data_IF_845639575606
#
_entry.id   IF_845639575606
#
_cell.length_a   1.000
_cell.length_b   1.000
_cell.length_c   1.000
_cell.angle_alpha   90.00
_cell.angle_beta   90.00
_cell.angle_gamma   90.00
#
_symmetry.space_group_name_H-M   'P 1'
#
loop_
_entity.id
_entity.type
_entity.pdbx_description
1 polymer ?
#
# COMPACT_ATOMS: atom_id res chain seq x y z
N UNK A 1 6.35 -0.74 17.42
CA UNK A 1 7.46 -0.21 16.82
C UNK A 1 6.48 0.40 15.64
N UNK A 2 6.38 1.73 15.12
CA UNK A 2 6.01 1.65 13.97
C UNK A 2 7.08 1.79 12.93
N UNK A 3 6.65 0.20 12.06
CA UNK A 3 7.62 0.02 10.88
C UNK A 3 7.46 1.41 9.46
N UNK A 4 8.95 1.72 9.76
CA UNK A 4 9.34 2.61 9.01
C UNK A 4 8.87 2.27 7.91
N UNK A 5 8.08 2.90 6.65
CA UNK A 5 7.60 2.66 5.21
C UNK A 5 8.93 3.05 4.39
N UNK A 6 9.61 2.42 3.21
CA UNK A 6 10.26 2.58 2.64
C UNK A 6 9.36 2.82 1.30
N UNK A 7 9.86 3.63 0.19
CA UNK A 7 9.14 4.16 -1.29
C UNK A 7 9.73 2.61 -1.66
N UNK A 8 8.39 2.43 -2.40
CA UNK A 8 8.09 0.89 -2.96
C UNK A 8 8.25 -0.49 -2.55
N UNK A 9 7.82 0.14 -0.98
CA UNK A 9 7.24 -1.32 -0.02
C UNK A 9 6.20 -1.76 -0.64
N UNK A 10 5.85 -3.02 -0.84
CA UNK A 10 4.14 -3.49 -0.80
C UNK A 10 3.74 -3.70 0.52
N UNK A 11 1.95 -3.25 -0.10
CA UNK A 11 1.42 -3.12 0.81
C UNK A 11 0.21 -3.80 0.86
N UNK A 12 -0.32 -4.79 1.58
CA UNK A 12 -1.96 -5.51 1.63
C UNK A 12 -2.61 -5.09 2.49
N UNK A 13 -3.40 -4.84 2.42
CA UNK A 13 -4.50 -4.30 3.03
C UNK A 13 -5.78 -5.47 3.26
N UNK A 14 -6.17 -6.21 3.94
CA UNK A 14 -7.52 -7.14 3.94
C UNK A 14 -8.67 -6.20 4.07
N UNK A 15 -9.35 -7.17 2.52
CA UNK A 15 -10.69 -6.70 2.01
C UNK A 15 -11.37 -8.18 2.08
N UNK A 16 -12.27 -8.11 2.80
CA UNK A 16 -13.51 -9.18 3.07
C UNK A 16 -12.81 -10.42 2.89
N UNK A 17 -12.67 -11.30 1.80
CA UNK A 17 -11.62 -12.51 1.38
C UNK A 17 -10.83 -12.84 0.57
N UNK A 18 -10.41 -11.38 0.79
CA UNK A 18 -8.98 -10.80 -0.54
C UNK A 18 -8.16 -9.82 0.45
N UNK A 19 -6.94 -9.95 -0.29
CA UNK A 19 -6.16 -8.77 -0.03
C UNK A 19 -5.96 -7.63 -0.86
N UNK A 20 -6.28 -6.75 -0.92
CA UNK A 20 -5.91 -5.20 -1.56
C UNK A 20 -4.80 -5.06 -1.90
N UNK A 21 -4.07 -4.99 -2.65
CA UNK A 21 -2.48 -4.45 -2.74
C UNK A 21 -1.97 -2.75 -3.37
N UNK A 22 -1.10 -2.24 -2.87
CA UNK A 22 -0.82 -1.34 -3.30
C UNK A 22 1.01 -0.90 -3.21
N UNK A 23 1.37 0.10 -3.25
CA UNK A 23 2.64 0.23 -3.22
C UNK A 23 2.99 1.65 -2.76
N UNK A 24 4.04 1.77 -1.29
CA UNK A 24 4.22 2.73 -0.97
C UNK A 24 5.14 3.66 -1.39
N UNK A 25 4.60 4.84 -1.85
CA UNK A 25 5.33 6.22 -2.28
C UNK A 25 6.04 6.64 -1.06
N UNK A 26 6.64 8.13 -1.59
CA UNK A 26 6.74 9.37 -0.63
C UNK A 26 6.00 9.94 0.38
N UNK A 27 6.08 10.71 1.22
CA UNK A 27 5.22 11.44 2.11
C UNK A 27 3.41 10.61 2.19
N UNK A 28 3.56 9.75 2.74
CA UNK A 28 2.02 9.17 3.24
C UNK A 28 1.71 8.91 2.44
N UNK A 29 1.82 8.14 1.07
CA UNK A 29 0.69 8.34 -0.05
C UNK A 29 1.26 7.09 -0.79
N UNK A 30 -0.26 6.18 -1.47
CA UNK A 30 -0.42 4.91 -1.86
C UNK A 30 -0.25 4.85 -3.21
N UNK A 31 0.23 4.25 -4.41
CA UNK A 31 -0.26 3.31 -5.67
C UNK A 31 -1.10 2.70 -5.32
N UNK A 32 -2.08 2.56 -5.90
CA UNK A 32 -2.76 1.33 -5.85
C UNK A 32 -3.89 1.27 -7.30
N UNK A 33 -4.48 0.26 -7.62
CA UNK A 33 -5.42 0.01 -8.44
C UNK A 33 -6.88 0.20 -7.78
N UNK A 34 -7.44 1.16 -8.51
CA UNK A 34 -9.05 0.91 -8.36
C UNK A 34 -10.15 0.65 -8.62
N UNK A 35 -11.30 0.14 -8.09
CA UNK A 35 -12.03 -0.41 -8.16
C UNK A 35 -13.11 0.43 -9.69
N UNK A 36 -12.81 1.95 -9.84
CA UNK A 36 -13.21 2.87 -10.44
C UNK A 36 -12.52 2.47 -11.96
N UNK A 37 -11.58 1.71 -11.87
CA UNK A 37 -11.04 1.39 -13.33
C UNK A 37 -9.61 2.05 -13.64
N UNK A 38 -8.81 2.03 -12.58
CA UNK A 38 -7.20 2.09 -13.81
C UNK A 38 -6.35 2.52 -12.12
N UNK A 39 -5.71 3.17 -12.20
CA UNK A 39 -4.48 3.62 -11.24
C UNK A 39 -4.95 4.62 -9.95
N UNK A 40 -4.76 4.77 -9.02
CA UNK A 40 -4.89 5.73 -8.18
C UNK A 40 -3.69 5.81 -7.18
N UNK A 41 -3.70 6.83 -6.45
CA UNK A 41 -2.73 7.98 -5.57
C UNK A 41 -3.59 8.67 -4.42
N UNK A 42 -3.46 7.96 -3.56
CA UNK A 42 -4.29 7.95 -2.21
C UNK A 42 -3.65 8.24 -1.27
N UNK A 43 -4.21 9.16 0.27
CA UNK A 43 -3.20 9.14 1.48
C UNK A 43 -3.31 7.51 2.05
N UNK A 44 -2.23 7.22 2.53
CA UNK A 44 -2.13 5.55 3.47
C UNK A 44 -2.98 5.31 4.54
N UNK A 45 -3.73 6.56 5.15
CA UNK A 45 -4.87 6.48 5.95
C UNK A 45 -6.34 5.93 5.07
N UNK A 46 -6.44 6.60 3.89
CA UNK A 46 -7.28 6.21 2.94
C UNK A 46 -7.37 5.30 2.49
N UNK A 47 -5.90 4.82 1.81
CA UNK A 47 -5.83 3.47 1.15
C UNK A 47 -5.58 2.45 2.21
N UNK A 48 -5.77 2.54 3.75
CA UNK A 48 -5.85 1.90 5.29
C UNK A 48 -6.81 1.39 4.83
N UNK A 49 -8.10 2.41 4.92
CA UNK A 49 -9.71 2.29 5.26
C UNK A 49 -9.83 1.56 6.72
N UNK A 50 -9.55 2.32 7.50
CA UNK A 50 -9.73 1.58 8.86
C UNK A 50 -8.94 0.58 9.44
N UNK A 51 -8.11 -0.32 8.51
CA UNK A 51 -7.87 -1.62 8.64
C UNK A 51 -6.82 -1.72 8.90
N UNK A 52 -5.96 -2.56 9.52
CA UNK A 52 -4.32 -3.05 9.39
C UNK A 52 -4.07 -3.03 8.01
N UNK A 53 -2.88 -2.31 7.37
CA UNK A 53 -2.08 -3.17 6.65
C UNK A 53 -0.64 -3.12 6.91
N UNK A 54 -0.22 -4.56 6.43
CA UNK A 54 0.90 -5.08 6.31
C UNK A 54 1.89 -5.05 5.40
N UNK A 55 2.95 -4.73 5.55
CA UNK A 55 4.28 -4.45 4.66
C UNK A 55 4.57 -6.09 3.97
N UNK A 56 4.49 -6.51 3.20
CA UNK A 56 5.33 -7.65 2.67
C UNK A 56 6.39 -7.82 1.91
N UNK A 57 7.15 -7.00 1.00
CA UNK A 57 8.41 -6.41 0.36
C UNK A 57 8.87 -5.19 1.59
N UNK A 58 9.73 -4.94 1.64
CA UNK A 58 10.47 -3.83 2.02
C UNK A 58 11.93 -3.49 1.28
N UNK A 59 12.28 -4.15 0.37
CA UNK A 59 14.00 -4.24 -0.50
C UNK A 59 13.71 -4.39 -1.55
N UNK A 60 13.00 -3.66 -2.90
CA UNK A 60 12.86 -4.08 -4.09
C UNK A 60 13.94 -3.77 -4.46
N UNK A 61 14.96 -4.51 -5.08
CA UNK A 61 16.12 -4.72 -6.19
C UNK A 61 15.57 -4.62 -7.65
N UNK A 62 16.49 -3.19 -8.18
CA UNK A 62 16.41 -3.73 -9.48
C UNK A 62 17.64 -4.27 -10.26
N UNK A 63 17.16 -5.73 -10.81
CA UNK A 63 18.25 -6.78 -11.47
C UNK A 63 18.64 -6.46 -12.45
#
# INVERSE_FOLDING_TARGET
MKNKLNIGDLLYRSKLLVEHAGIYLSKGKVLHNSPSGNVEICALEEYANGKPVKVVLSHLSIV
#
